data_IF_479114591990
#
_entry.id   IF_479114591990
#
_cell.length_a   1.000
_cell.length_b   1.000
_cell.length_c   1.000
_cell.angle_alpha   90.00
_cell.angle_beta   90.00
_cell.angle_gamma   90.00
#
_symmetry.space_group_name_H-M   'P 1'
#
loop_
_entity.id
_entity.type
_entity.pdbx_description
1 polymer ?
#
# COMPACT_ATOMS: atom_id res chain seq x y z
N UNK A 1 -18.16 14.33 -17.05
CA UNK A 1 -18.00 14.45 -18.13
C UNK A 1 -16.40 15.44 -17.76
N UNK A 2 -15.11 14.70 -17.82
CA UNK A 2 -13.84 14.86 -17.01
C UNK A 2 -13.46 15.72 -17.98
N UNK A 3 -13.00 16.98 -17.54
CA UNK A 3 -12.10 18.03 -18.31
C UNK A 3 -10.73 17.80 -18.41
N UNK A 4 -10.07 18.14 -20.00
CA UNK A 4 -8.78 17.75 -19.74
C UNK A 4 -7.51 18.54 -19.28
N UNK A 5 -8.21 19.89 -18.42
CA UNK A 5 -7.58 20.07 -17.59
C UNK A 5 -7.32 19.85 -16.54
N UNK A 6 -8.46 19.45 -15.61
CA UNK A 6 -8.79 19.10 -14.22
C UNK A 6 -7.51 18.62 -13.67
N UNK A 7 -6.52 17.13 -14.23
CA UNK A 7 -5.55 16.88 -13.77
C UNK A 7 -4.99 18.31 -13.45
N UNK A 8 -4.24 18.69 -14.41
CA UNK A 8 -3.12 19.76 -14.48
C UNK A 8 -3.41 20.67 -13.67
N UNK A 9 -5.06 21.01 -13.29
CA UNK A 9 -5.47 22.07 -12.46
C UNK A 9 -4.78 21.45 -10.57
N UNK A 10 -5.13 20.34 -10.44
CA UNK A 10 -5.68 18.84 -9.40
C UNK A 10 -3.75 19.22 -8.66
N UNK A 11 -2.98 18.62 -9.80
CA UNK A 11 -1.74 18.50 -9.32
C UNK A 11 -0.64 19.76 -9.57
N UNK A 12 -1.02 20.97 -10.01
CA UNK A 12 -0.26 22.40 -9.80
C UNK A 12 -1.02 22.96 -8.60
N UNK A 13 -2.10 22.64 -8.17
CA UNK A 13 -2.48 23.45 -7.08
C UNK A 13 -2.20 22.34 -6.00
N UNK A 14 -1.56 20.86 -5.87
CA UNK A 14 -1.18 20.32 -5.01
C UNK A 14 0.45 20.86 -5.00
N UNK A 15 0.88 21.23 -5.66
CA UNK A 15 2.43 21.50 -5.77
C UNK A 15 2.62 22.81 -5.63
N UNK A 16 1.58 24.11 -5.62
CA UNK A 16 1.78 25.15 -5.24
C UNK A 16 1.53 25.14 -3.85
N UNK A 17 0.51 23.99 -3.04
CA UNK A 17 0.38 23.98 -1.64
C UNK A 17 0.88 23.27 -0.95
N UNK A 18 1.99 22.33 -1.46
CA UNK A 18 3.50 21.88 -0.65
C UNK A 18 4.36 22.92 -1.17
N UNK A 19 4.70 23.77 -1.65
CA UNK A 19 5.80 24.75 -1.77
C UNK A 19 4.95 25.95 -1.40
N UNK A 20 4.31 26.66 -0.71
CA UNK A 20 3.58 27.21 0.05
C UNK A 20 3.48 27.05 1.40
N UNK A 21 2.84 25.77 1.70
CA UNK A 21 2.46 25.16 3.03
C UNK A 21 3.45 24.40 3.88
N UNK A 22 4.35 23.61 3.31
CA UNK A 22 5.74 22.86 3.63
C UNK A 22 5.20 22.53 4.10
N UNK A 23 5.91 21.75 5.40
CA UNK A 23 5.62 20.59 6.06
C UNK A 23 3.89 20.74 7.25
N UNK A 24 3.49 22.12 7.06
CA UNK A 24 1.80 21.73 7.42
C UNK A 24 0.85 21.79 6.04
N UNK A 25 0.84 21.62 4.91
CA UNK A 25 0.74 20.98 3.89
C UNK A 25 0.60 19.63 4.00
N UNK A 26 1.99 19.45 3.96
CA UNK A 26 1.98 17.66 4.22
C UNK A 26 1.38 16.79 5.34
N UNK A 27 1.24 17.45 6.09
CA UNK A 27 0.35 17.27 7.38
C UNK A 27 -1.00 16.81 7.44
N UNK A 28 -1.39 17.94 6.75
CA UNK A 28 -2.87 18.35 6.07
C UNK A 28 -3.07 17.22 4.61
N UNK A 29 -2.44 16.70 4.18
CA UNK A 29 -2.38 15.07 3.22
C UNK A 29 -2.39 14.51 3.59
N UNK A 30 -1.12 14.21 4.46
CA UNK A 30 -1.46 13.04 5.10
C UNK A 30 -2.70 12.67 6.09
N UNK A 31 -3.41 13.67 6.66
CA UNK A 31 -4.38 13.61 7.52
C UNK A 31 -5.54 12.72 6.05
N UNK A 32 -5.51 13.21 4.96
CA UNK A 32 -6.16 12.80 3.99
C UNK A 32 -6.56 11.46 3.64
N UNK A 33 -5.25 10.78 4.08
CA UNK A 33 -4.54 9.53 3.37
C UNK A 33 -4.72 8.52 4.59
N UNK A 34 -4.82 8.87 5.80
CA UNK A 34 -4.88 7.89 7.13
C UNK A 34 -6.03 8.75 8.00
N UNK A 35 -6.34 7.17 8.57
CA UNK A 35 -7.38 6.98 9.58
C UNK A 35 -6.91 7.12 11.19
N UNK A 36 -5.99 7.40 11.23
CA UNK A 36 -4.95 6.93 12.86
C UNK A 36 -5.08 8.51 13.39
N UNK A 37 -5.78 8.23 14.76
CA UNK A 37 -5.93 9.47 15.84
C UNK A 37 -4.59 10.30 15.58
N UNK A 38 -5.02 11.44 15.46
CA UNK A 38 -4.01 12.77 15.77
C UNK A 38 -2.80 12.91 15.44
N UNK A 39 -1.51 12.16 16.23
CA UNK A 39 -0.14 12.41 15.55
C UNK A 39 0.04 10.98 15.01
N UNK A 40 -0.77 9.86 15.15
CA UNK A 40 -0.05 8.69 15.11
C UNK A 40 0.08 8.27 13.77
N UNK A 41 -0.40 8.86 12.51
CA UNK A 41 -0.17 8.84 11.32
C UNK A 41 1.65 9.72 11.15
N UNK A 42 1.76 10.47 11.86
CA UNK A 42 3.24 10.98 12.14
C UNK A 42 4.37 10.11 12.73
N UNK A 43 3.66 9.40 14.03
CA UNK A 43 4.51 8.92 14.68
C UNK A 43 5.70 7.96 13.84
N UNK A 44 7.18 8.41 13.72
CA UNK A 44 8.09 7.45 12.75
C UNK A 44 8.31 8.09 12.02
N UNK A 45 8.05 9.21 11.78
CA UNK A 45 8.33 9.91 9.95
C UNK A 45 9.66 10.75 10.16
N UNK A 46 10.33 10.41 9.71
CA UNK A 46 11.63 11.14 10.03
C UNK A 46 11.52 12.56 8.77
N UNK A 47 12.85 13.60 9.75
CA UNK A 47 13.37 14.67 8.37
C UNK A 47 13.35 14.16 6.86
N UNK A 48 14.08 12.65 6.96
CA UNK A 48 14.17 12.08 5.43
C UNK A 48 13.21 11.11 4.52
N UNK A 49 12.10 10.90 5.19
CA UNK A 49 10.80 10.65 4.93
C UNK A 49 10.07 11.73 4.57
N UNK A 50 10.19 12.94 5.59
CA UNK A 50 9.34 14.48 4.89
C UNK A 50 9.44 14.71 3.81
N UNK A 51 10.99 14.68 3.32
CA UNK A 51 11.48 15.27 2.18
C UNK A 51 10.67 14.32 0.96
N UNK A 52 11.10 12.91 0.97
CA UNK A 52 10.88 11.69 -0.19
C UNK A 52 9.45 12.06 0.10
N UNK A 53 8.18 12.13 0.88
CA UNK A 53 6.93 12.46 0.84
C UNK A 53 6.65 13.27 0.00
N UNK A 54 7.21 14.61 0.22
CA UNK A 54 7.37 16.25 -0.40
C UNK A 54 7.57 15.59 -1.74
N UNK A 55 9.04 15.25 -2.21
CA UNK A 55 9.28 14.82 -3.70
C UNK A 55 8.08 13.69 -4.50
N UNK A 56 7.87 12.86 -3.64
CA UNK A 56 7.05 11.70 -4.06
C UNK A 56 5.42 12.70 -4.54
N UNK A 57 5.18 13.47 -3.73
CA UNK A 57 3.20 14.42 -3.90
C UNK A 57 4.02 15.28 -4.70
N UNK A 58 5.45 15.56 -4.75
CA UNK A 58 5.25 17.04 -6.35
C UNK A 58 5.62 16.27 -7.67
N UNK A 59 6.16 14.87 -7.61
CA UNK A 59 6.03 14.55 -8.44
C UNK A 59 4.70 13.52 -8.95
N UNK A 60 4.16 13.47 -8.25
CA UNK A 60 2.49 12.52 -8.84
C UNK A 60 1.74 13.20 -10.10
N UNK A 61 1.60 12.39 -11.19
CA UNK A 61 0.72 12.65 -12.25
C UNK A 61 -0.29 11.29 -12.73
N UNK A 62 -1.30 11.56 -12.97
CA UNK A 62 -2.38 10.75 -13.53
C UNK A 62 -2.21 10.28 -14.69
N UNK A 63 -1.70 11.44 -15.80
CA UNK A 63 -1.87 11.16 -17.36
C UNK A 63 -3.00 10.84 -17.72
N UNK A 64 -3.12 10.01 -18.58
CA UNK A 64 -4.39 9.49 -19.35
C UNK A 64 -4.70 8.53 -18.32
N UNK A 65 -4.44 7.84 -17.33
CA UNK A 65 -4.73 7.55 -16.06
C UNK A 65 -5.92 7.66 -15.24
N UNK A 66 -5.87 9.16 -14.98
CA UNK A 66 -6.93 10.06 -14.50
C UNK A 66 -8.36 9.61 -15.50
N UNK A 67 -8.38 9.92 -16.57
CA UNK A 67 -9.47 9.20 -17.21
C UNK A 67 -10.10 8.16 -17.20
N UNK A 68 -9.09 7.13 -17.01
CA UNK A 68 -9.57 5.27 -16.59
C UNK A 68 -9.98 5.14 -15.36
N UNK A 69 -9.69 6.11 -14.24
CA UNK A 69 -10.10 6.24 -12.72
C UNK A 69 -11.39 6.84 -12.77
N UNK A 70 -12.15 7.62 -13.45
CA UNK A 70 -13.42 8.08 -13.54
C UNK A 70 -14.45 7.39 -14.56
N UNK A 71 -13.69 6.36 -15.13
CA UNK A 71 -14.78 5.89 -15.80
C UNK A 71 -15.09 4.05 -14.94
N UNK A 72 -16.54 3.60 -14.84
CA UNK A 72 -16.73 2.34 -14.35
C UNK A 72 -15.56 1.19 -15.37
N UNK A 73 -14.85 0.49 -14.94
CA UNK A 73 -14.47 -0.69 -14.68
C UNK A 73 -15.37 -2.25 -14.75
N UNK A 74 -15.15 -2.67 -15.76
CA UNK A 74 -15.78 -4.32 -15.10
C UNK A 74 -15.02 -5.23 -14.42
N UNK A 75 -15.28 -5.33 -13.21
CA UNK A 75 -15.01 -6.46 -12.67
C UNK A 75 -14.86 -7.48 -13.01
N UNK A 76 -13.46 -7.53 -12.80
CA UNK A 76 -12.44 -8.77 -13.57
C UNK A 76 -11.66 -9.59 -12.47
N UNK A 77 -12.08 -9.90 -11.28
CA UNK A 77 -11.38 -10.11 -9.80
C UNK A 77 -11.12 -11.86 -10.23
N UNK A 78 -13.19 -12.27 -10.62
CA UNK A 78 -12.90 -13.87 -10.87
C UNK A 78 -12.01 -14.52 -11.91
N UNK A 79 -11.56 -13.65 -12.87
CA UNK A 79 -10.94 -13.91 -14.33
C UNK A 79 -8.61 -14.01 -13.89
N UNK A 80 -8.72 -13.71 -12.69
CA UNK A 80 -7.75 -13.12 -12.29
C UNK A 80 -7.14 -15.11 -11.49
N UNK A 81 -5.92 -15.33 -12.68
CA UNK A 81 -6.01 -17.10 -11.97
C UNK A 81 -4.15 -17.12 -11.01
N UNK A 82 -3.97 -15.72 -11.37
CA UNK A 82 -2.30 -15.42 -10.84
C UNK A 82 -3.13 -15.83 -9.11
N UNK A 83 -1.82 -16.13 -8.68
CA UNK A 83 -1.74 -15.94 -7.12
C UNK A 83 -1.81 -14.53 -6.54
N UNK A 84 -2.20 -13.99 -5.65
CA UNK A 84 -2.32 -12.27 -5.37
C UNK A 84 -1.96 -12.30 -3.95
N UNK A 85 -1.30 -11.06 -3.48
CA UNK A 85 -0.96 -10.83 -1.89
C UNK A 85 -1.68 -9.40 -2.12
N UNK A 86 -2.59 -9.49 -1.21
CA UNK A 86 -3.38 -8.24 -0.86
C UNK A 86 -2.65 -7.63 0.74
N UNK A 87 -2.13 -6.21 0.67
CA UNK A 87 -1.63 -5.59 1.76
C UNK A 87 -2.37 -4.74 1.62
N UNK A 88 -2.91 -4.47 3.34
CA UNK A 88 -3.78 -3.14 3.30
C UNK A 88 -3.73 -2.78 5.16
N UNK A 89 -3.98 -1.84 5.24
CA UNK A 89 -4.03 -0.85 7.13
C UNK A 89 -5.49 -0.86 7.30
N UNK A 90 -6.07 -0.94 8.46
CA UNK A 90 -7.33 -0.84 8.78
C UNK A 90 -7.13 1.06 9.11
N UNK A 91 -5.89 1.08 8.70
CA UNK A 91 -6.02 2.79 8.96
C UNK A 91 -5.62 3.52 7.91
N UNK A 92 -5.49 3.17 6.69
CA UNK A 92 -5.89 3.91 5.59
C UNK A 92 -7.33 4.24 5.60
N UNK A 93 -7.02 6.11 5.46
CA UNK A 93 -7.90 7.12 4.93
C UNK A 93 -8.13 7.25 3.52
N UNK A 94 -7.36 6.24 2.66
CA UNK A 94 -7.80 6.73 1.14
C UNK A 94 -8.76 5.11 0.72
N UNK A 95 -8.68 3.82 1.02
CA UNK A 95 -9.02 2.73 0.96
C UNK A 95 -9.52 1.93 2.35
N UNK A 96 -10.64 2.13 2.43
CA UNK A 96 -11.08 1.03 3.63
C UNK A 96 -10.90 0.06 3.54
N UNK A 97 -10.37 -0.80 5.06
CA UNK A 97 -9.87 -1.93 4.68
C UNK A 97 -10.85 -3.19 4.01
N UNK A 98 -12.20 -2.75 4.34
CA UNK A 98 -13.59 -3.81 3.75
C UNK A 98 -13.33 -3.32 1.97
N UNK A 99 -12.76 -3.19 1.10
CA UNK A 99 -12.16 -3.22 -0.41
C UNK A 99 -11.35 -4.05 -0.07
N UNK A 100 -10.32 -4.14 0.90
CA UNK A 100 -9.48 -4.95 0.77
C UNK A 100 -9.68 -6.61 0.83
N UNK A 101 -10.44 -6.43 1.89
CA UNK A 101 -11.44 -7.60 2.30
C UNK A 101 -12.34 -8.23 0.83
N UNK A 102 -13.23 -7.37 0.46
CA UNK A 102 -13.94 -8.03 -0.80
C UNK A 102 -13.09 -8.25 -1.89
N UNK A 103 -11.95 -7.62 -2.27
CA UNK A 103 -10.88 -7.80 -3.09
C UNK A 103 -10.34 -9.20 -3.05
N UNK A 104 -9.67 -9.17 -1.81
CA UNK A 104 -9.78 -10.75 -1.35
C UNK A 104 -10.51 -11.62 -1.40
N UNK A 105 -11.61 -11.51 -1.50
CA UNK A 105 -12.81 -12.27 -1.56
C UNK A 105 -13.06 -13.31 -2.77
N UNK A 106 -12.48 -12.12 -3.86
CA UNK A 106 -13.23 -12.11 -4.81
C UNK A 106 -12.44 -12.53 -6.36
N UNK A 107 -10.60 -12.86 -5.74
CA UNK A 107 -9.23 -13.16 -6.00
C UNK A 107 -9.71 -14.96 -5.79
N UNK A 108 -9.38 -15.81 -6.88
CA UNK A 108 -9.55 -17.25 -5.95
C UNK A 108 -8.19 -17.78 -5.81
N UNK A 109 -7.42 -16.71 -5.70
CA UNK A 109 -5.39 -17.37 -5.04
C UNK A 109 -5.24 -16.43 -4.23
N UNK A 110 -6.44 -15.64 -3.64
CA UNK A 110 -5.62 -14.18 -2.55
C UNK A 110 -5.18 -14.53 -1.51
N UNK A 111 -4.15 -13.86 -0.78
CA UNK A 111 -3.66 -14.14 0.33
C UNK A 111 -3.69 -12.44 1.07
N UNK A 112 -4.78 -12.31 2.05
CA UNK A 112 -4.74 -10.72 2.75
C UNK A 112 -3.90 -10.98 3.93
N UNK A 113 -3.46 -9.63 4.08
CA UNK A 113 -2.32 -9.32 5.64
C UNK A 113 -2.20 -8.11 5.68
N UNK A 114 -2.66 -7.74 7.07
CA UNK A 114 -3.30 -6.69 7.64
C UNK A 114 -2.09 -6.50 8.26
N UNK A 115 -1.63 -4.64 7.60
CA UNK A 115 -0.64 -4.08 7.94
C UNK A 115 -0.95 -2.74 8.73
N UNK A 116 0.06 -2.65 10.07
CA UNK A 116 -0.03 -2.22 11.12
C UNK A 116 0.18 -0.42 10.96
N UNK A 117 0.68 -0.30 9.69
CA UNK A 117 1.09 1.04 8.85
C UNK A 117 -0.03 2.21 8.94
N UNK A 118 0.17 3.32 9.42
CA UNK A 118 -0.60 4.44 10.36
C UNK A 118 -1.57 5.00 8.79
N UNK A 119 -1.40 4.27 7.70
CA UNK A 119 -2.30 5.22 6.56
C UNK A 119 -1.66 4.28 5.07
N UNK A 120 -1.87 4.64 3.89
CA UNK A 120 -1.17 4.37 2.75
C UNK A 120 0.32 3.71 2.33
N UNK A 121 1.42 4.02 3.22
CA UNK A 121 2.52 4.12 3.25
C UNK A 121 2.84 2.52 3.70
N UNK A 122 2.60 1.71 3.83
CA UNK A 122 3.27 0.07 3.88
C UNK A 122 4.87 0.67 4.68
N UNK A 123 5.76 0.92 3.79
CA UNK A 123 7.26 1.26 3.88
C UNK A 123 7.64 2.22 4.98
N UNK A 124 6.58 2.63 5.88
CA UNK A 124 7.15 3.49 6.85
C UNK A 124 6.26 2.76 7.84
N UNK A 125 5.68 1.64 7.80
CA UNK A 125 5.40 1.12 9.14
C UNK A 125 6.32 0.59 9.82
N UNK A 126 6.03 0.19 11.09
CA UNK A 126 6.86 -0.50 11.74
C UNK A 126 7.22 -1.81 12.17
N UNK A 127 5.94 -2.20 11.11
CA UNK A 127 6.06 -4.22 10.67
C UNK A 127 6.39 -4.00 9.05
N UNK A 128 7.10 -3.65 8.87
CA UNK A 128 7.53 -3.06 7.35
C UNK A 128 8.61 -4.41 7.01
N UNK A 129 9.10 -4.42 8.17
CA UNK A 129 10.62 -5.94 7.57
C UNK A 129 9.98 -6.63 7.57
N UNK A 130 8.35 -7.72 8.50
CA UNK A 130 7.69 -8.57 8.30
C UNK A 130 7.00 -8.67 6.96
N UNK A 131 6.40 -7.45 6.57
CA UNK A 131 5.62 -7.47 5.26
C UNK A 131 6.57 -7.24 4.10
N UNK A 132 7.90 -7.07 4.10
CA UNK A 132 8.81 -7.43 3.39
C UNK A 132 9.42 -8.45 2.92
N UNK A 133 9.50 -9.69 4.28
CA UNK A 133 9.49 -10.65 4.12
C UNK A 133 8.47 -11.52 3.28
N UNK A 134 6.97 -10.95 3.66
CA UNK A 134 5.90 -11.89 3.45
C UNK A 134 6.05 -11.84 2.09
N UNK A 135 6.17 -10.40 1.09
CA UNK A 135 6.45 -10.51 -0.44
C UNK A 135 7.52 -11.20 -0.87
N UNK A 136 8.78 -11.17 0.01
CA UNK A 136 9.83 -12.02 -0.97
C UNK A 136 9.09 -13.41 -0.47
N UNK A 137 8.94 -13.69 0.23
CA UNK A 137 8.36 -15.18 0.45
C UNK A 137 7.26 -16.02 -0.61
N UNK A 138 6.03 -14.67 -0.65
CA UNK A 138 5.44 -14.73 -1.91
C UNK A 138 5.60 -14.78 -3.15
N UNK A 139 6.64 -14.14 -3.15
CA UNK A 139 6.85 -14.01 -5.11
C UNK A 139 8.26 -15.31 -5.06
N UNK A 140 8.88 -16.10 -4.05
CA UNK A 140 9.58 -17.04 -4.19
C UNK A 140 8.90 -18.31 -4.35
N UNK A 141 7.58 -18.31 -3.76
CA UNK A 141 7.00 -20.26 -4.02
C UNK A 141 6.18 -20.02 -5.40
N UNK A 142 6.30 -21.10 -6.23
CA UNK A 142 6.54 -21.18 -7.38
C UNK A 142 4.53 -21.16 -7.26
N UNK A 143 3.78 -20.78 -8.21
CA UNK A 143 2.62 -20.95 -8.97
C UNK A 143 1.53 -21.44 -7.95
N UNK A 144 2.22 -22.87 -8.45
CA UNK A 144 1.38 -23.69 -8.01
C UNK A 144 0.81 -24.46 -6.27
N UNK A 145 2.12 -24.23 -5.76
CA UNK A 145 2.45 -23.91 -4.13
C UNK A 145 1.62 -22.82 -3.46
N UNK A 146 1.74 -21.74 -4.20
CA UNK A 146 0.93 -20.71 -3.64
C UNK A 146 -0.34 -20.63 -3.88
N UNK A 147 -0.88 -21.59 -4.73
CA UNK A 147 -2.31 -21.72 -5.09
C UNK A 147 -3.13 -22.77 -4.09
N UNK A 148 -2.16 -23.64 -3.67
CA UNK A 148 -2.17 -24.52 -2.71
C UNK A 148 -2.69 -24.26 -1.52
N UNK A 149 -1.43 -23.61 -1.14
CA UNK A 149 -1.52 -23.10 0.60
C UNK A 149 -2.62 -22.00 0.50
N UNK A 150 -3.14 -21.31 -0.27
CA UNK A 150 -4.29 -20.39 -0.48
C UNK A 150 -5.95 -21.00 0.05
N UNK A 151 -5.43 -22.07 -0.64
CA UNK A 151 -6.90 -22.91 -0.29
C UNK A 151 -6.56 -23.64 0.60
N UNK A 152 -5.93 -23.82 1.39
CA UNK A 152 -4.99 -24.46 2.76
C UNK A 152 -5.75 -23.47 4.38
N UNK A 153 -6.12 -22.21 3.73
CA UNK A 153 -5.64 -20.98 4.98
C UNK A 153 -7.53 -21.03 5.51
N UNK A 154 -8.28 -21.86 5.89
CA UNK A 154 -9.39 -21.56 7.09
C UNK A 154 -9.07 -21.54 8.35
N UNK A 155 -8.42 -20.26 8.63
CA UNK A 155 -8.16 -19.67 9.66
C UNK A 155 -7.43 -18.62 9.95
N UNK A 156 -7.98 -17.27 10.01
CA UNK A 156 -7.12 -16.40 10.93
C UNK A 156 -6.32 -16.34 11.80
N UNK A 157 -5.02 -16.59 11.64
CA UNK A 157 -3.89 -17.19 12.85
C UNK A 157 -2.63 -17.00 12.33
N UNK A 158 -1.83 -16.45 12.86
CA UNK A 158 -0.91 -16.27 12.94
C UNK A 158 0.45 -17.56 11.96
N UNK A 159 0.88 -17.49 10.77
CA UNK A 159 2.54 -17.85 10.18
C UNK A 159 3.09 -17.78 10.64
N UNK A 160 3.71 -18.05 12.01
CA UNK A 160 5.01 -17.53 12.41
C UNK A 160 6.55 -18.86 11.52
N UNK A 161 6.61 -17.39 10.54
CA UNK A 161 7.90 -17.94 9.77
C UNK A 161 9.11 -18.01 10.44
N UNK A 162 9.92 -18.49 10.95
CA UNK A 162 11.32 -18.49 11.62
C UNK A 162 12.17 -18.42 10.69
N UNK A 163 12.44 -16.88 10.15
CA UNK A 163 13.74 -16.72 9.87
C UNK A 163 14.44 -15.55 10.31
N UNK A 164 15.64 -15.59 10.39
CA UNK A 164 16.46 -14.76 11.04
C UNK A 164 17.23 -13.83 9.99
N UNK A 165 16.82 -12.89 9.58
CA UNK A 165 17.47 -11.84 8.70
C UNK A 165 18.88 -10.99 10.04
N UNK A 166 20.11 -11.05 9.67
CA UNK A 166 20.79 -9.83 10.51
C UNK A 166 20.91 -9.01 9.35
N UNK A 167 21.37 -7.71 10.20
CA UNK A 167 21.44 -6.56 9.05
C UNK A 167 22.33 -6.23 8.18
N UNK A 168 22.88 -7.00 7.64
CA UNK A 168 24.21 -7.33 6.68
C UNK A 168 23.72 -7.44 5.23
N UNK A 169 22.64 -8.15 5.17
CA UNK A 169 22.39 -8.71 3.85
C UNK A 169 23.69 -9.35 2.93
N UNK A 170 24.18 -9.60 3.76
CA UNK A 170 24.95 -11.32 3.50
C UNK A 170 24.27 -12.75 4.13
N UNK A 171 24.46 -13.72 3.04
CA UNK A 171 24.02 -15.37 2.74
C UNK A 171 25.32 -15.68 3.96
N UNK A 172 25.33 -15.98 5.26
CA UNK A 172 26.28 -17.28 6.12
C UNK A 172 26.29 -18.88 5.48
N UNK A 173 27.04 -19.34 4.74
CA UNK A 173 27.03 -20.57 4.33
C UNK A 173 26.44 -21.18 6.06
N UNK A 174 26.28 -22.62 5.97
CA UNK A 174 25.56 -23.45 6.84
C UNK A 174 26.70 -24.24 7.99
#
# INVERSE_FOLDING_TARGET
MCRPGAEALTWSGIRLFLRIGGRRALRQLLRGVSNAPGTAAWAGVSAADEAMLVDLFGSMRSGRGFVHELRPVPDLCAAVRQPALVVASRTDGGVPFTHAQALAAALPAAQLVESRAAGQFVWHSPDWPGIAERIIAFIRVAPDEAASAARGVSGFGDVTIAGTYDEAGRSAPA
#
